data_IF_872982733111
#
_entry.id   IF_872982733111
#
_cell.length_a   1.000
_cell.length_b   1.000
_cell.length_c   1.000
_cell.angle_alpha   90.00
_cell.angle_beta   90.00
_cell.angle_gamma   90.00
#
_symmetry.space_group_name_H-M   'P 1'
#
loop_
_entity.id
_entity.type
_entity.pdbx_description
1 polymer ?
#
# COMPACT_ATOMS: atom_id res chain seq x y z
N UNK A 1 9.56 -8.53 -12.22
CA UNK A 1 9.74 -7.87 -13.71
C UNK A 1 10.64 -6.90 -14.02
N UNK A 2 11.43 -7.33 -15.02
CA UNK A 2 12.66 -6.45 -15.72
C UNK A 2 12.20 -4.97 -15.63
N UNK A 3 12.57 -3.80 -15.19
CA UNK A 3 12.36 -2.89 -15.52
C UNK A 3 11.17 -2.27 -14.52
N UNK A 4 10.48 -2.96 -13.83
CA UNK A 4 9.56 -2.86 -12.16
C UNK A 4 9.91 -3.16 -11.71
N UNK A 5 11.17 -3.51 -10.84
CA UNK A 5 11.61 -3.67 -9.98
C UNK A 5 11.34 -2.35 -8.65
N UNK A 6 10.84 -2.93 -7.23
CA UNK A 6 11.07 -1.79 -6.34
C UNK A 6 12.40 -0.84 -5.82
N UNK A 7 11.53 0.60 -5.67
CA UNK A 7 12.70 1.47 -6.11
C UNK A 7 12.58 2.24 -4.65
N UNK A 8 13.92 2.58 -4.15
CA UNK A 8 14.18 3.35 -3.01
C UNK A 8 13.91 4.91 -3.00
N UNK A 9 13.85 5.24 -3.98
CA UNK A 9 13.53 6.90 -4.93
C UNK A 9 13.01 6.89 -5.60
N UNK A 10 11.85 7.66 -5.99
CA UNK A 10 10.72 8.42 -6.63
C UNK A 10 11.78 8.62 -7.95
N UNK A 11 11.67 8.07 -9.36
CA UNK A 11 12.29 9.05 -9.95
C UNK A 11 11.73 9.75 -10.55
N UNK A 12 12.53 10.95 -11.19
CA UNK A 12 12.27 12.27 -11.51
C UNK A 12 10.68 12.24 -12.93
N UNK A 13 10.86 11.21 -13.50
CA UNK A 13 9.91 11.31 -14.64
C UNK A 13 8.46 10.37 -14.18
N UNK A 14 8.54 10.03 -13.17
CA UNK A 14 7.51 9.75 -12.48
C UNK A 14 6.56 10.52 -11.85
N UNK A 15 7.12 11.64 -11.25
CA UNK A 15 7.24 12.53 -10.06
C UNK A 15 5.98 13.09 -10.63
N UNK A 16 4.53 13.47 -10.45
CA UNK A 16 3.75 14.41 -10.34
C UNK A 16 3.47 15.59 -9.59
N UNK A 17 3.44 17.03 -9.68
CA UNK A 17 3.26 17.85 -9.35
C UNK A 17 2.38 18.70 -9.92
N UNK A 18 1.61 19.21 -8.50
CA UNK A 18 0.52 20.48 -8.79
C UNK A 18 0.47 21.52 -9.75
N UNK A 19 -0.02 21.39 -10.84
CA UNK A 19 -0.39 22.07 -12.10
C UNK A 19 0.34 21.71 -13.05
N UNK A 20 0.78 19.93 -13.27
CA UNK A 20 1.25 19.23 -14.33
C UNK A 20 0.33 19.74 -15.42
N UNK A 21 0.66 19.60 -16.94
CA UNK A 21 0.05 19.34 -17.91
C UNK A 21 -0.78 18.21 -17.64
N UNK A 22 -2.02 18.09 -18.02
CA UNK A 22 -3.28 16.96 -18.26
C UNK A 22 -2.94 15.89 -18.80
N UNK A 23 -1.82 16.34 -19.93
CA UNK A 23 -1.27 15.31 -20.72
C UNK A 23 -0.02 14.46 -20.41
N UNK A 24 0.30 14.55 -19.22
CA UNK A 24 1.22 13.88 -18.78
C UNK A 24 0.96 13.24 -17.84
N UNK A 25 0.36 11.74 -18.40
CA UNK A 25 0.14 10.78 -17.05
C UNK A 25 1.28 9.61 -16.71
N UNK A 26 2.59 10.05 -16.04
CA UNK A 26 3.40 8.91 -15.61
C UNK A 26 2.46 7.41 -14.81
N UNK A 27 3.27 6.62 -14.65
CA UNK A 27 2.29 5.26 -14.36
C UNK A 27 2.43 5.61 -12.97
N UNK A 28 0.78 4.97 -12.35
CA UNK A 28 1.16 5.37 -11.07
C UNK A 28 2.45 4.45 -9.97
N UNK A 29 2.49 4.73 -9.03
CA UNK A 29 3.73 4.03 -8.22
C UNK A 29 3.39 4.28 -6.88
N UNK A 30 3.04 3.64 -6.22
CA UNK A 30 2.39 3.52 -4.47
C UNK A 30 3.79 3.48 -3.84
N UNK A 31 4.14 4.34 -2.40
CA UNK A 31 4.86 4.18 -2.20
C UNK A 31 4.50 3.58 -0.11
N UNK A 32 5.08 2.81 0.06
CA UNK A 32 4.41 2.12 1.74
C UNK A 32 4.77 0.97 1.64
N UNK A 33 4.74 0.29 2.96
CA UNK A 33 4.83 -1.08 3.12
C UNK A 33 4.80 -2.69 2.32
N UNK A 34 4.61 -3.34 1.71
CA UNK A 34 4.51 -4.10 0.61
C UNK A 34 4.05 -5.47 1.88
N UNK A 35 2.75 -6.11 0.80
CA UNK A 35 2.91 -7.37 2.43
C UNK A 35 2.11 -8.23 1.53
N UNK A 36 1.99 -9.45 2.16
CA UNK A 36 1.04 -10.77 1.49
C UNK A 36 0.04 -10.71 2.21
N UNK A 37 -1.03 -11.68 0.96
CA UNK A 37 -2.24 -11.47 1.70
C UNK A 37 -2.58 -12.63 2.84
N UNK A 38 -1.93 -13.09 3.23
CA UNK A 38 -1.65 -13.90 4.70
C UNK A 38 -1.17 -13.13 5.55
N UNK A 39 -0.35 -12.15 5.77
CA UNK A 39 0.14 -10.98 6.55
C UNK A 39 -1.02 -10.36 6.88
N UNK A 40 -1.90 -9.77 6.51
CA UNK A 40 -2.87 -9.34 6.20
C UNK A 40 -4.17 -9.73 6.93
N UNK A 41 -4.36 -11.07 6.53
CA UNK A 41 -5.54 -12.16 7.16
C UNK A 41 -5.11 -12.44 8.88
N UNK A 42 -3.63 -12.81 9.09
CA UNK A 42 -3.23 -12.76 10.17
C UNK A 42 -3.55 -11.78 11.24
N UNK A 43 -3.43 -10.13 10.76
CA UNK A 43 -3.65 -8.91 11.20
C UNK A 43 -4.59 -9.61 12.01
N UNK A 44 -5.71 -9.29 10.69
CA UNK A 44 -7.17 -9.28 11.20
C UNK A 44 -7.81 -10.34 11.71
N UNK A 45 -7.59 -11.37 12.41
CA UNK A 45 -7.75 -12.12 13.02
C UNK A 45 -7.26 -12.00 14.39
N UNK A 46 -6.42 -11.57 14.85
CA UNK A 46 -5.31 -11.03 15.82
C UNK A 46 -5.94 -9.74 16.60
N UNK A 47 -6.53 -9.11 15.58
CA UNK A 47 -7.53 -7.78 16.09
C UNK A 47 -8.72 -8.11 15.94
N UNK A 48 -9.47 -9.38 15.96
CA UNK A 48 -10.78 -9.29 15.74
C UNK A 48 -11.55 -8.72 15.03
N UNK A 49 -10.54 -8.57 13.76
CA UNK A 49 -11.66 -7.46 12.51
C UNK A 49 -12.66 -8.83 12.37
N UNK A 50 -13.92 -7.64 11.92
CA UNK A 50 -15.23 -8.66 11.16
C UNK A 50 -14.58 -9.02 9.68
N UNK A 51 -13.81 -9.81 9.43
CA UNK A 51 -13.81 -10.24 8.22
C UNK A 51 -14.53 -11.82 7.98
N UNK A 52 -14.34 -11.47 6.51
CA UNK A 52 -15.50 -13.26 6.11
C UNK A 52 -14.97 -14.15 5.79
N UNK A 53 -15.51 -15.26 4.72
CA UNK A 53 -14.64 -16.13 4.43
C UNK A 53 -14.10 -16.32 3.19
N UNK A 54 -12.83 -16.72 2.86
CA UNK A 54 -12.39 -16.74 1.41
C UNK A 54 -13.28 -17.71 0.80
N UNK A 55 -14.25 -18.89 1.03
CA UNK A 55 -14.78 -19.47 0.33
C UNK A 55 -15.46 -18.49 -0.95
N UNK A 56 -16.03 -20.02 -1.86
CA UNK A 56 -17.06 -19.76 -3.24
C UNK A 56 -16.22 -19.63 -4.25
N UNK A 57 -16.94 -18.40 -5.46
CA UNK A 57 -16.79 -18.30 -6.64
C UNK A 57 -15.25 -17.01 -6.52
N UNK A 58 -14.87 -17.16 -7.35
CA UNK A 58 -14.15 -15.97 -8.03
C UNK A 58 -14.57 -14.90 -7.54
N UNK A 59 -15.55 -13.86 -8.09
CA UNK A 59 -16.26 -13.10 -7.49
C UNK A 59 -15.93 -13.11 -5.98
N UNK A 60 -16.87 -14.00 -5.15
CA UNK A 60 -16.58 -13.61 -3.89
C UNK A 60 -15.57 -13.80 -2.93
N UNK A 61 -14.23 -14.38 -4.01
CA UNK A 61 -13.04 -14.42 -3.25
C UNK A 61 -12.02 -12.85 -4.09
N UNK A 62 -12.62 -12.45 -4.69
CA UNK A 62 -12.09 -11.38 -4.87
C UNK A 62 -12.43 -10.14 -4.16
N UNK A 63 -13.57 -10.12 -3.53
CA UNK A 63 -14.55 -9.12 -2.97
C UNK A 63 -14.16 -9.42 -1.39
N UNK A 64 -13.81 -10.79 -1.17
CA UNK A 64 -13.26 -10.79 0.24
C UNK A 64 -11.83 -10.65 0.44
N UNK A 65 -10.29 -10.20 -0.98
CA UNK A 65 -9.67 -9.76 -0.59
C UNK A 65 -9.61 -7.98 -0.49
N UNK A 66 -11.10 -7.73 -1.35
CA UNK A 66 -10.97 -6.01 -1.16
C UNK A 66 -10.88 -6.07 0.24
N UNK A 67 -12.11 -6.40 0.86
CA UNK A 67 -12.70 -6.53 1.94
C UNK A 67 -11.87 -5.97 3.36
N UNK A 68 -10.88 -7.31 3.18
CA UNK A 68 -9.86 -7.60 3.86
C UNK A 68 -8.57 -6.25 4.05
N UNK A 69 -7.72 -6.17 2.72
CA UNK A 69 -7.53 -5.05 2.59
C UNK A 69 -7.81 -4.16 2.83
N UNK A 70 -9.14 -3.30 2.44
CA UNK A 70 -10.28 -1.92 3.55
C UNK A 70 -9.56 -2.03 4.46
N UNK A 71 -10.25 -3.32 5.82
CA UNK A 71 -10.75 -3.46 7.01
C UNK A 71 -8.94 -3.31 7.93
N UNK A 72 -7.95 -4.00 7.15
CA UNK A 72 -6.57 -3.74 7.68
C UNK A 72 -6.17 -2.52 7.51
N UNK A 73 -6.36 -1.90 6.71
CA UNK A 73 -5.61 -0.07 6.32
C UNK A 73 -6.44 0.80 7.04
N UNK A 74 -7.67 0.42 7.22
CA UNK A 74 -8.21 1.25 8.37
C UNK A 74 -8.25 1.17 9.48
N UNK A 75 -8.17 0.00 9.98
CA UNK A 75 -7.08 -0.16 11.45
C UNK A 75 -6.18 -0.12 11.73
N UNK A 76 -5.21 -0.08 10.61
CA UNK A 76 -3.88 0.89 10.48
C UNK A 76 -3.73 1.98 10.91
N UNK A 77 -4.85 2.83 9.72
CA UNK A 77 -4.81 4.19 9.61
C UNK A 77 -5.34 4.95 11.12
N UNK A 78 -6.21 4.25 12.00
CA UNK A 78 -6.62 4.75 13.25
C UNK A 78 -5.67 4.62 14.08
N UNK A 79 -4.55 3.23 14.09
CA UNK A 79 -3.67 3.24 14.87
C UNK A 79 -2.02 4.21 14.63
N UNK A 80 -1.93 4.29 13.68
CA UNK A 80 -0.43 5.33 12.95
C UNK A 80 -1.20 6.78 13.24
N UNK A 81 -2.96 7.27 13.48
CA UNK A 81 -3.03 8.15 13.19
C UNK A 81 -2.62 9.21 12.21
N UNK A 82 -2.37 8.50 10.88
CA UNK A 82 -2.43 8.82 10.03
C UNK A 82 -2.98 8.60 8.53
N UNK A 83 -2.65 9.18 7.28
CA UNK A 83 -3.73 8.30 6.12
C UNK A 83 -2.73 7.23 5.60
N UNK A 84 -3.70 6.22 5.15
CA UNK A 84 -3.23 5.46 5.19
C UNK A 84 -3.92 4.61 3.32
N UNK A 85 -3.49 4.01 2.37
CA UNK A 85 -3.94 3.56 1.74
C UNK A 85 -3.90 2.09 0.80
N UNK A 86 -4.79 1.47 0.69
CA UNK A 86 -5.21 -0.19 0.85
C UNK A 86 -4.82 -0.05 -1.16
N UNK A 87 -3.65 -0.69 -1.93
CA UNK A 87 -3.12 -0.69 -3.38
C UNK A 87 -2.71 -2.15 -3.55
N UNK A 88 -2.76 -2.20 -4.94
CA UNK A 88 -2.60 -3.44 -5.78
C UNK A 88 -1.08 -2.99 -6.27
N UNK A 89 -0.32 -3.59 -5.69
CA UNK A 89 1.20 -3.52 -6.75
C UNK A 89 1.98 -4.57 -7.91
N UNK A 90 2.81 -4.45 -8.63
CA UNK A 90 3.11 -5.22 -9.35
C UNK A 90 4.90 -5.96 -8.49
N UNK A 91 4.36 -6.94 -7.78
CA UNK A 91 5.25 -7.70 -7.31
C UNK A 91 5.34 -9.07 -7.55
N UNK A 92 6.31 -10.23 -7.48
CA UNK A 92 6.37 -11.68 -7.36
C UNK A 92 6.08 -11.94 -5.83
N UNK A 93 6.55 -10.75 -5.30
CA UNK A 93 6.59 -11.63 -3.72
C UNK A 93 5.56 -10.97 -2.55
N UNK A 94 4.81 -10.02 -3.38
CA UNK A 94 3.67 -9.78 -2.53
C UNK A 94 2.41 -9.17 -3.23
N UNK A 95 1.34 -9.44 -2.43
CA UNK A 95 0.11 -9.34 -3.55
C UNK A 95 -0.46 -7.78 -3.46
N UNK A 96 -0.28 -7.11 -2.18
CA UNK A 96 -0.64 -5.44 -2.44
C UNK A 96 0.63 -4.87 -1.35
N UNK A 97 0.10 -3.70 -0.90
CA UNK A 97 0.82 -2.36 -0.31
C UNK A 97 -0.35 -1.69 0.67
N UNK A 98 0.63 -1.55 1.96
CA UNK A 98 -0.49 -0.34 2.69
C UNK A 98 0.64 0.51 2.63
N UNK A 99 -0.14 1.67 1.62
CA UNK A 99 0.63 2.65 1.15
C UNK A 99 0.83 4.15 2.03
N UNK A 100 1.62 4.91 1.90
CA UNK A 100 1.57 5.91 2.83
C UNK A 100 0.67 7.10 1.54
N UNK A 101 1.43 7.42 0.45
CA UNK A 101 0.73 8.02 -0.47
C UNK A 101 1.20 7.46 -1.98
N UNK A 102 0.62 7.99 -2.81
CA UNK A 102 1.30 7.54 -4.55
C UNK A 102 2.13 8.39 -4.93
N UNK A 103 2.54 8.76 -6.27
CA UNK A 103 3.38 9.76 -7.13
C UNK A 103 2.58 10.74 -7.61
N UNK A 104 1.94 10.51 -7.17
CA UNK A 104 0.15 12.03 -7.63
C UNK A 104 -0.25 13.16 -6.12
N UNK A 105 -0.05 11.93 -4.93
CA UNK A 105 -0.30 12.73 -3.74
C UNK A 105 0.37 12.88 -2.66
N UNK A 106 2.15 12.40 -3.02
CA UNK A 106 3.10 12.33 -1.94
C UNK A 106 3.23 13.93 -1.62
N UNK A 107 3.12 15.18 -3.23
CA UNK A 107 3.30 16.46 -2.27
C UNK A 107 2.39 16.93 -1.15
N UNK A 108 1.68 16.35 -0.74
CA UNK A 108 0.19 16.82 0.09
C UNK A 108 0.31 15.74 1.07
N UNK A 109 0.95 14.69 1.21
CA UNK A 109 0.71 13.39 2.05
C UNK A 109 2.40 12.76 2.66
N UNK A 110 2.61 13.20 2.08
CA UNK A 110 4.40 13.20 2.51
C UNK A 110 4.54 13.36 4.17
N UNK A 111 5.23 12.58 4.82
CA UNK A 111 5.44 12.78 5.98
C UNK A 111 6.56 13.07 6.73
N UNK A 112 6.99 13.87 7.58
CA UNK A 112 8.46 14.10 8.18
C UNK A 112 9.24 12.61 8.54
N UNK A 113 10.27 12.87 7.87
CA UNK A 113 10.88 11.62 8.63
C UNK A 113 10.66 10.99 9.57
N UNK A 114 10.74 11.61 10.64
CA UNK A 114 10.51 11.14 12.11
C UNK A 114 9.21 10.36 12.23
N UNK A 115 8.15 11.24 11.90
CA UNK A 115 6.98 10.55 11.51
C UNK A 115 6.35 9.77 10.54
N UNK A 116 7.27 9.65 9.16
CA UNK A 116 6.72 8.28 8.72
C UNK A 116 8.46 7.30 9.31
N UNK A 117 8.90 7.39 9.91
CA UNK A 117 10.38 5.93 10.18
C UNK A 117 8.97 5.44 11.72
N UNK A 118 8.15 6.38 12.40
CA UNK A 118 7.15 5.91 13.63
C UNK A 118 5.80 4.93 13.10
N UNK A 119 5.35 5.07 12.14
CA UNK A 119 4.40 5.12 11.09
C UNK A 119 5.17 3.41 10.47
N UNK A 120 6.10 3.52 9.57
CA UNK A 120 6.52 2.54 9.68
C UNK A 120 6.98 1.54 10.23
N UNK A 121 7.76 1.57 11.10
CA UNK A 121 8.18 0.92 12.68
C UNK A 121 6.62 -0.08 12.93
N UNK A 122 5.29 1.27 13.25
CA UNK A 122 4.37 0.50 13.72
C UNK A 122 3.67 -0.23 12.49
N UNK A 123 3.56 -0.26 11.29
CA UNK A 123 3.43 -1.15 10.37
C UNK A 123 4.09 -2.54 10.50
N UNK A 124 5.31 -2.09 10.32
CA UNK A 124 6.25 -3.70 10.53
C UNK A 124 6.04 -4.38 11.56
N UNK A 125 5.83 -3.61 12.82
CA UNK A 125 5.32 -4.44 13.95
C UNK A 125 4.02 -5.54 13.85
N UNK A 126 2.78 -4.44 13.68
CA UNK A 126 1.34 -4.90 13.37
C UNK A 126 1.62 -6.15 12.82
N UNK A 127 1.84 -5.94 10.89
CA UNK A 127 1.97 -6.80 9.80
C UNK A 127 3.09 -7.70 9.94
N UNK A 128 3.94 -7.60 11.07
CA UNK A 128 4.86 -9.06 11.35
C UNK A 128 5.82 -9.06 10.18
N UNK A 129 5.94 -7.94 9.47
CA UNK A 129 7.23 -7.75 8.52
C UNK A 129 8.51 -7.21 8.94
N UNK A 130 9.73 -7.41 8.06
CA UNK A 130 10.88 -6.78 8.05
C UNK A 130 10.71 -5.72 6.97
N UNK A 131 9.67 -5.74 5.68
CA UNK A 131 10.04 -4.70 4.95
C UNK A 131 10.36 -3.51 5.33
N UNK A 132 10.99 -2.57 4.20
CA UNK A 132 11.02 -0.61 4.51
C UNK A 132 9.82 -0.79 3.35
N UNK A 133 9.46 0.69 3.66
CA UNK A 133 9.00 1.48 2.70
C UNK A 133 9.70 1.57 1.28
N UNK A 134 8.68 1.35 0.04
CA UNK A 134 9.65 1.40 -1.13
C UNK A 134 8.35 1.95 -2.26
N UNK A 135 9.08 2.48 -3.09
CA UNK A 135 8.22 2.32 -4.39
C UNK A 135 7.31 1.50 -5.18
N UNK A 136 6.71 0.99 -5.58
CA UNK A 136 5.97 -0.26 -6.48
C UNK A 136 5.38 0.61 -7.32
N UNK A 137 5.24 0.03 -8.88
CA UNK A 137 4.58 0.46 -9.20
C UNK A 137 3.00 -0.53 -9.28
N UNK A 138 1.93 0.30 -9.39
CA UNK A 138 0.66 -0.15 -9.30
C UNK A 138 0.41 -1.18 -10.52
N UNK A 139 -0.63 -2.13 -10.24
CA UNK A 139 -1.32 -2.94 -11.14
C UNK A 139 -2.35 -2.26 -12.11
N UNK A 140 -3.29 -1.02 -11.39
CA UNK A 140 -3.61 -0.16 -12.24
C UNK A 140 -2.76 1.00 -12.85
N UNK A 141 -2.38 1.18 -14.31
CA UNK A 141 -2.01 2.20 -14.63
C UNK A 141 -2.40 3.95 -14.67
N UNK A 142 -3.44 4.10 -14.09
CA UNK A 142 -3.71 4.88 -13.78
C UNK A 142 -5.05 5.26 -12.51
#
# INVERSE_FOLDING_TARGET
MKGREPMDDLPEHLRVYPGDRPTRRPNRVQYGIPVTIYQLHDYAISRGLPIGRPSGPMSRRARYYTNLQEKVTADLKDLCETTLHPAGILSVDYDCIVALHDNYTWFDEELEDDEERQVVEILQRELKTTEKARWYFDVLPF
#
